data_IF_476449379393
#
_entry.id   IF_476449379393
#
_cell.length_a   1.000
_cell.length_b   1.000
_cell.length_c   1.000
_cell.angle_alpha   90.00
_cell.angle_beta   90.00
_cell.angle_gamma   90.00
#
_symmetry.space_group_name_H-M   'P 1'
#
loop_
_entity.id
_entity.type
_entity.pdbx_description
1 polymer ?
#
# COMPACT_ATOMS: atom_id res chain seq x y z
N UNK A 1 11.59 -20.93 -5.49
CA UNK A 1 10.47 -20.46 -6.21
C UNK A 1 10.23 -18.65 -5.89
N UNK A 2 10.09 -18.18 -6.57
CA UNK A 2 9.69 -16.62 -6.24
C UNK A 2 8.21 -16.20 -5.07
N UNK A 3 8.60 -16.08 -4.29
CA UNK A 3 7.55 -16.13 -3.46
C UNK A 3 6.44 -14.58 -3.95
N UNK A 4 4.80 -15.31 -4.19
CA UNK A 4 4.16 -14.40 -5.23
C UNK A 4 3.65 -13.39 -4.09
N UNK A 5 2.94 -12.04 -4.20
CA UNK A 5 2.22 -11.77 -3.01
C UNK A 5 1.40 -12.16 -2.33
N UNK A 6 0.83 -13.34 -3.14
CA UNK A 6 -0.62 -13.73 -2.28
C UNK A 6 -0.48 -14.94 -1.46
N UNK A 7 1.04 -15.32 -1.98
CA UNK A 7 1.83 -16.10 -0.43
C UNK A 7 1.96 -15.64 0.48
N UNK A 8 2.83 -14.51 0.31
CA UNK A 8 3.35 -13.55 1.44
C UNK A 8 2.22 -13.68 2.20
N UNK A 9 1.01 -12.95 1.74
CA UNK A 9 -0.16 -12.44 2.65
C UNK A 9 -1.14 -13.46 3.00
N UNK A 10 -0.73 -14.81 2.94
CA UNK A 10 -1.52 -16.30 3.29
C UNK A 10 0.23 -16.09 5.06
N UNK A 11 1.10 -15.88 4.28
CA UNK A 11 1.69 -16.40 5.54
C UNK A 11 2.22 -15.52 6.52
N UNK A 12 1.87 -13.90 6.23
CA UNK A 12 1.57 -13.07 7.44
C UNK A 12 -0.02 -13.38 8.30
N UNK A 13 -0.65 -13.09 7.32
CA UNK A 13 -1.68 -13.86 7.97
C UNK A 13 -2.32 -15.41 8.97
N UNK A 14 -1.47 -16.33 8.33
CA UNK A 14 -1.00 -17.23 8.98
C UNK A 14 -0.01 -17.31 10.73
N UNK A 15 0.61 -16.38 10.71
CA UNK A 15 1.80 -15.92 11.65
C UNK A 15 0.94 -14.89 12.41
N UNK A 16 -0.39 -14.68 12.47
CA UNK A 16 -0.94 -13.57 13.08
C UNK A 16 -0.41 -12.04 12.97
N UNK A 17 0.45 -12.06 12.30
CA UNK A 17 1.15 -10.64 12.05
C UNK A 17 0.07 -8.89 11.28
N UNK A 18 -0.99 -9.78 10.08
CA UNK A 18 -2.08 -9.37 9.44
C UNK A 18 -3.58 -9.89 9.96
N UNK A 19 -4.38 -8.84 10.22
CA UNK A 19 -5.76 -9.39 10.38
C UNK A 19 -6.30 -10.15 8.83
N UNK A 20 -7.64 -10.73 9.09
CA UNK A 20 -8.34 -11.10 7.64
C UNK A 20 -8.79 -9.94 7.03
N UNK A 21 -8.98 -8.64 7.85
CA UNK A 21 -9.53 -7.90 7.31
C UNK A 21 -8.93 -7.25 6.05
N UNK A 22 -7.52 -6.72 6.37
CA UNK A 22 -6.16 -6.61 6.11
C UNK A 22 -5.75 -7.52 5.33
N UNK A 23 -6.01 -8.46 5.68
CA UNK A 23 -5.00 -9.33 4.10
C UNK A 23 -6.16 -9.73 2.71
N UNK A 24 -7.92 -9.44 3.25
CA UNK A 24 -8.40 -9.24 2.24
C UNK A 24 -8.53 -7.93 1.19
N UNK A 25 -8.28 -6.67 2.11
CA UNK A 25 -8.84 -5.59 1.35
C UNK A 25 -6.80 -5.71 0.59
N UNK A 26 -5.58 -6.19 1.36
CA UNK A 26 -4.35 -6.11 0.10
C UNK A 26 -4.42 -6.87 -0.94
N UNK A 27 -5.55 -8.23 -1.02
CA UNK A 27 -5.96 -9.32 -1.88
C UNK A 27 -6.47 -7.87 -3.42
N UNK A 28 -7.27 -7.11 -2.24
CA UNK A 28 -8.34 -6.46 -3.48
C UNK A 28 -7.76 -5.70 -4.13
N UNK A 29 -6.44 -5.04 -3.29
CA UNK A 29 -5.56 -3.80 -3.76
C UNK A 29 -4.69 -4.37 -5.06
N UNK A 30 -4.34 -5.31 -4.67
CA UNK A 30 -3.02 -6.35 -5.73
C UNK A 30 -4.43 -5.99 -6.89
N UNK A 31 -5.45 -6.75 -6.93
CA UNK A 31 -5.99 -6.68 -8.29
C UNK A 31 -6.30 -6.08 -8.85
N UNK A 32 -6.40 -4.57 -8.43
CA UNK A 32 -6.67 -3.26 -8.94
C UNK A 32 -5.45 -2.89 -9.61
N UNK A 33 -4.19 -3.18 -8.71
CA UNK A 33 -2.87 -2.56 -9.68
C UNK A 33 -2.27 -3.19 -10.45
N UNK A 34 -2.57 -4.87 -10.42
CA UNK A 34 -2.67 -5.93 -11.58
C UNK A 34 -3.32 -5.30 -12.67
N UNK A 35 -4.82 -4.97 -12.48
CA UNK A 35 -5.53 -4.26 -13.89
C UNK A 35 -5.44 -3.28 -14.66
N UNK A 36 -5.18 -2.18 -13.52
CA UNK A 36 -4.77 -0.82 -14.26
C UNK A 36 -3.62 -0.30 -14.31
N UNK A 37 -2.60 -0.91 -13.26
CA UNK A 37 -1.25 -0.19 -13.61
C UNK A 37 -0.24 -1.25 -14.26
N UNK A 38 -1.19 -3.11 -14.00
CA UNK A 38 -0.29 -3.78 -15.05
C UNK A 38 0.88 -4.25 -14.24
N UNK A 39 0.81 -3.67 -12.99
CA UNK A 39 2.49 -4.38 -12.15
C UNK A 39 2.44 -5.79 -12.18
N UNK A 40 3.69 -6.66 -12.17
CA UNK A 40 4.31 -7.46 -12.37
C UNK A 40 4.02 -7.73 -10.12
N UNK A 41 2.63 -8.78 -9.87
CA UNK A 41 2.24 -9.01 -8.89
C UNK A 41 3.63 -10.15 -7.71
N UNK A 42 4.60 -10.61 -8.92
CA UNK A 42 5.58 -10.99 -8.19
C UNK A 42 6.62 -10.52 -8.19
N UNK A 43 6.94 -9.00 -8.24
CA UNK A 43 7.91 -8.11 -7.74
C UNK A 43 7.80 -7.43 -6.34
N UNK A 44 9.18 -7.49 -5.47
CA UNK A 44 9.63 -7.20 -4.41
C UNK A 44 9.01 -6.22 -3.86
N UNK A 45 9.07 -4.85 -4.90
CA UNK A 45 7.96 -3.99 -4.77
C UNK A 45 6.55 -4.05 -4.32
N UNK A 46 5.96 -4.74 -5.47
CA UNK A 46 4.58 -4.69 -5.47
C UNK A 46 4.43 -5.77 -3.61
N UNK A 47 5.18 -6.57 -3.49
CA UNK A 47 5.16 -7.68 -1.75
C UNK A 47 5.40 -6.87 -0.79
N UNK A 48 6.32 -5.45 -0.79
CA UNK A 48 6.81 -4.72 0.12
C UNK A 48 5.33 -3.77 0.31
N UNK A 49 4.97 -2.88 -0.48
CA UNK A 49 4.03 -2.73 -0.99
C UNK A 49 2.79 -2.68 -0.15
N UNK A 50 2.22 -4.04 -0.26
CA UNK A 50 1.51 -4.74 -0.03
C UNK A 50 1.44 -4.96 1.77
N UNK A 51 2.37 -5.48 1.67
CA UNK A 51 2.83 -5.53 3.41
C UNK A 51 3.12 -4.37 4.30
N UNK A 52 3.10 -3.39 3.25
CA UNK A 52 2.97 -2.20 4.16
C UNK A 52 1.85 -1.46 4.98
N UNK A 53 0.60 -1.35 3.45
CA UNK A 53 -0.57 -1.49 3.45
C UNK A 53 -1.73 -2.20 4.22
N UNK A 54 -1.52 -3.36 4.38
CA UNK A 54 -2.35 -4.31 5.36
C UNK A 54 -1.23 -4.00 6.74
N UNK A 55 -0.31 -3.87 7.40
CA UNK A 55 -0.15 -3.42 8.52
C UNK A 55 -0.81 -2.22 8.73
N UNK A 56 -0.41 -1.28 7.93
CA UNK A 56 -1.04 0.33 8.20
C UNK A 56 -2.62 -0.23 8.29
N UNK A 57 -3.55 -0.77 7.82
CA UNK A 57 -5.05 -0.96 8.59
C UNK A 57 -4.96 -1.10 9.50
N UNK A 58 -4.46 -2.85 9.92
CA UNK A 58 -4.61 -3.21 11.13
C UNK A 58 -4.12 -2.18 12.63
N UNK A 59 -2.94 -1.27 11.71
CA UNK A 59 -2.19 0.06 13.30
C UNK A 59 -3.54 0.91 13.34
N UNK A 60 -4.42 1.24 12.19
CA UNK A 60 -5.02 2.17 12.36
C UNK A 60 -7.03 1.48 13.11
N UNK A 61 -6.95 0.71 12.63
CA UNK A 61 -8.00 -0.39 13.59
C UNK A 61 -8.00 -0.83 14.34
N UNK A 62 -6.71 -0.43 15.33
CA UNK A 62 -6.25 -0.82 16.59
C UNK A 62 -6.00 0.92 17.18
N UNK A 63 -5.96 1.53 16.68
CA UNK A 63 -5.95 2.73 17.23
C UNK A 63 -4.53 3.17 17.32
N UNK A 64 -3.41 2.58 17.04
CA UNK A 64 -2.09 2.04 17.45
C UNK A 64 -1.53 2.58 15.87
N UNK A 65 -2.21 4.00 14.96
CA UNK A 65 -1.24 4.37 13.55
C UNK A 65 -0.39 4.66 14.17
N UNK A 66 0.78 5.12 13.50
CA UNK A 66 2.15 5.87 13.36
C UNK A 66 1.62 7.44 13.89
N UNK A 67 2.56 8.30 14.63
CA UNK A 67 2.41 9.15 14.76
C UNK A 67 3.30 10.21 13.48
N UNK A 68 4.24 9.67 12.74
CA UNK A 68 5.44 10.43 12.07
C UNK A 68 5.56 9.72 10.93
N UNK A 69 5.02 10.76 9.58
CA UNK A 69 4.62 9.81 8.08
C UNK A 69 6.34 10.35 7.90
N UNK A 70 6.51 9.74 6.68
CA UNK A 70 7.30 10.63 5.68
C UNK A 70 7.90 11.76 5.65
N UNK A 71 9.31 11.71 5.58
CA UNK A 71 10.00 12.62 5.43
C UNK A 71 9.51 14.22 4.21
N UNK A 72 9.25 15.20 4.74
CA UNK A 72 8.19 16.49 5.27
C UNK A 72 8.90 16.29 3.02
N UNK A 73 10.06 17.09 3.47
CA UNK A 73 10.95 17.41 1.71
C UNK A 73 10.16 16.07 0.80
N UNK A 74 10.95 14.64 1.24
CA UNK A 74 10.49 13.64 0.46
C UNK A 74 9.00 13.88 -0.10
N UNK A 75 8.68 14.12 0.62
CA UNK A 75 7.08 14.13 0.06
C UNK A 75 6.38 14.93 -0.70
N UNK A 76 7.24 16.44 -0.60
CA UNK A 76 7.21 17.46 -1.36
C UNK A 76 7.22 16.98 -2.62
N UNK A 77 8.83 16.54 -3.14
CA UNK A 77 9.33 16.15 -4.30
C UNK A 77 8.40 14.99 -4.99
N UNK A 78 8.01 13.77 -4.37
CA UNK A 78 6.89 13.13 -4.32
C UNK A 78 5.39 14.13 -5.52
N UNK A 79 5.45 15.11 -4.77
CA UNK A 79 3.74 15.84 -4.91
C UNK A 79 4.26 16.41 -6.20
N UNK A 80 5.19 16.66 -6.01
CA UNK A 80 5.92 17.87 -7.25
C UNK A 80 5.92 17.01 -9.09
N UNK A 81 5.53 15.83 -8.67
CA UNK A 81 6.36 15.01 -9.73
C UNK A 81 5.39 14.95 -10.92
N UNK A 82 5.72 15.02 -12.20
CA UNK A 82 4.22 15.30 -12.76
C UNK A 82 3.07 13.87 -12.61
N UNK A 83 3.75 12.56 -12.13
CA UNK A 83 3.04 11.35 -12.01
C UNK A 83 2.11 11.80 -10.77
N UNK A 84 2.72 12.31 -10.27
CA UNK A 84 1.40 12.37 -8.65
C UNK A 84 0.01 12.20 -8.73
N UNK A 85 -0.91 12.94 -10.08
CA UNK A 85 -2.02 13.13 -9.95
C UNK A 85 -2.74 11.25 -10.28
N UNK A 86 -1.70 10.71 -10.71
CA UNK A 86 -2.28 9.39 -11.06
C UNK A 86 -2.14 8.75 -9.46
N UNK A 87 -0.53 8.77 -8.70
CA UNK A 87 -0.46 8.00 -7.70
C UNK A 87 -1.43 8.60 -7.09
N UNK A 88 -2.00 9.53 -6.43
CA UNK A 88 -3.27 10.13 -5.80
C UNK A 88 -4.38 9.67 -6.14
N UNK A 89 -4.83 9.14 -7.19
CA UNK A 89 -5.92 8.59 -7.73
C UNK A 89 -6.35 7.09 -7.59
N UNK A 90 -4.89 6.47 -7.41
CA UNK A 90 -4.79 5.12 -7.25
C UNK A 90 -4.86 4.68 -5.87
N UNK A 91 -4.07 5.95 -5.08
CA UNK A 91 -4.23 5.78 -3.47
C UNK A 91 -5.29 5.94 -3.39
N UNK A 92 -5.92 6.95 -3.59
CA UNK A 92 -7.72 6.98 -3.26
C UNK A 92 -8.23 5.76 -3.48
N UNK A 93 -8.49 5.19 -4.41
CA UNK A 93 -9.33 3.81 -4.66
C UNK A 93 -8.46 2.76 -3.53
N UNK A 94 -7.53 2.53 -3.82
CA UNK A 94 -7.21 1.50 -2.76
C UNK A 94 -7.62 1.83 -1.26
N UNK A 95 -7.60 3.03 -1.02
CA UNK A 95 -8.06 3.35 0.54
C UNK A 95 -9.51 3.40 0.95
N UNK A 96 -10.66 3.75 -0.61
CA UNK A 96 -11.44 3.18 -0.57
C UNK A 96 -12.62 1.65 -0.72
N UNK A 97 -11.21 0.86 -0.34
CA UNK A 97 -11.54 -0.78 0.15
C UNK A 97 -11.62 -0.66 1.53
N UNK A 98 -10.78 -0.20 2.43
CA UNK A 98 -10.69 -0.12 3.75
C UNK A 98 -11.78 0.34 4.42
N UNK A 99 -12.69 0.90 3.69
CA UNK A 99 -13.81 1.33 4.44
C UNK A 99 -13.20 2.49 5.66
N UNK A 100 -12.16 2.64 5.82
CA UNK A 100 -11.81 3.57 7.22
C UNK A 100 -11.73 4.73 6.77
N UNK A 101 -12.96 5.58 7.56
CA UNK A 101 -13.80 7.20 7.73
C UNK A 101 -12.18 7.73 7.08
N UNK A 102 -10.95 7.71 8.38
CA UNK A 102 -10.04 8.68 8.08
C UNK A 102 -8.55 7.80 8.11
N UNK A 103 -7.96 8.21 7.23
CA UNK A 103 -6.67 7.39 6.71
C UNK A 103 -5.97 8.17 7.85
N UNK A 104 -5.00 8.19 8.65
CA UNK A 104 -3.74 9.14 9.21
C UNK A 104 -2.49 9.90 7.95
N UNK A 105 -2.55 11.11 8.04
CA UNK A 105 -1.97 11.52 6.94
C UNK A 105 -0.29 11.09 7.15
N UNK A 106 0.26 10.28 8.29
CA UNK A 106 1.59 9.66 8.51
C UNK A 106 1.52 8.17 7.65
N UNK A 107 0.08 7.66 8.37
CA UNK A 107 0.23 6.38 7.40
C UNK A 107 0.19 6.38 6.05
N UNK A 108 -0.52 7.21 5.65
CA UNK A 108 -1.15 7.42 4.02
C UNK A 108 0.44 7.87 3.02
N UNK A 109 1.17 8.61 4.10
CA UNK A 109 2.78 9.33 3.43
C UNK A 109 3.25 8.09 3.01
N UNK A 110 4.11 7.27 3.57
CA UNK A 110 4.40 6.06 3.53
C UNK A 110 3.56 5.23 2.31
N UNK A 111 2.66 4.93 2.10
CA UNK A 111 1.87 4.65 1.30
C UNK A 111 1.71 5.24 -0.31
N UNK A 112 1.84 6.15 -0.13
CA UNK A 112 1.80 7.05 -1.56
C UNK A 112 3.37 6.69 -1.81
N UNK A 113 4.51 6.83 -1.09
CA UNK A 113 5.50 6.51 -1.25
C UNK A 113 5.64 5.18 -2.11
N UNK A 114 5.45 4.37 -1.35
CA UNK A 114 5.46 2.77 -2.09
C UNK A 114 4.62 2.58 -3.37
N UNK A 115 3.38 3.51 -3.31
CA UNK A 115 2.55 3.67 -5.08
C UNK A 115 3.90 4.46 -6.15
N UNK A 116 4.19 5.12 -5.33
CA UNK A 116 5.08 6.27 -6.01
C UNK A 116 6.35 5.43 -7.01
N UNK A 117 7.25 4.66 -5.90
CA UNK A 117 8.02 4.05 -6.55
C UNK A 117 7.53 2.66 -7.32
N UNK A 118 6.44 2.03 -7.28
CA UNK A 118 5.99 0.47 -7.92
C UNK A 118 5.43 1.55 -9.45
N UNK A 119 4.95 3.16 -9.58
CA UNK A 119 4.49 3.30 -10.55
C UNK A 119 5.73 3.78 -11.39
N UNK A 120 6.58 4.01 -11.03
CA UNK A 120 8.28 4.42 -12.11
C UNK A 120 9.09 3.23 -11.85
N UNK A 121 9.06 2.08 -11.64
CA UNK A 121 9.41 0.81 -11.60
C UNK A 121 8.38 0.12 -13.14
N UNK A 122 7.26 0.54 -13.19
CA UNK A 122 6.55 -0.84 -14.03
C UNK A 122 6.92 -0.76 -15.44
N UNK A 123 7.91 -1.06 -15.63
CA UNK A 123 8.85 -1.00 -17.22
C UNK A 123 9.34 -2.74 -17.02
#
# INVERSE_FOLDING_TARGET
>A
MVETMKERMKMLLKAGVISQCAHNIALMATEALEKEWVVDIQSDQVQMAMTHFARAIDRIQLGNEISEGLDSEIFAEIKEDECYPLIQAMNKKLCDFTKIETIPDAENSFFISNLYAMYLERT
#
